data_IF_306293084455
#
_entry.id   IF_306293084455
#
_cell.length_a   1.000
_cell.length_b   1.000
_cell.length_c   1.000
_cell.angle_alpha   90.00
_cell.angle_beta   90.00
_cell.angle_gamma   90.00
#
_symmetry.space_group_name_H-M   'P 1'
#
loop_
_entity.id
_entity.type
_entity.pdbx_description
1 polymer ?
#
# COMPACT_ATOMS: atom_id res chain seq x y z
N UNK A 1 30.50 -18.04 -28.11
CA UNK A 1 29.95 -17.95 -26.61
C UNK A 1 29.13 -16.96 -26.14
N UNK A 2 28.34 -16.10 -26.93
CA UNK A 2 27.40 -15.05 -26.62
C UNK A 2 26.18 -15.20 -26.20
N UNK A 3 25.33 -16.35 -25.98
CA UNK A 3 23.83 -16.66 -25.97
C UNK A 3 23.87 -17.37 -24.45
N UNK A 4 24.16 -17.06 -23.57
CA UNK A 4 24.20 -17.40 -22.45
C UNK A 4 24.10 -16.38 -21.02
N UNK A 5 23.79 -14.85 -21.90
CA UNK A 5 24.20 -13.30 -21.32
C UNK A 5 22.78 -13.07 -21.25
N UNK A 6 22.00 -13.34 -22.34
CA UNK A 6 20.72 -13.01 -22.24
C UNK A 6 19.70 -13.24 -21.31
N UNK A 7 19.67 -14.32 -21.40
CA UNK A 7 18.94 -14.98 -20.39
C UNK A 7 18.84 -14.40 -18.52
N UNK A 8 19.62 -14.13 -18.11
CA UNK A 8 19.65 -13.24 -16.74
C UNK A 8 19.43 -12.30 -16.56
N UNK A 9 19.78 -11.41 -17.66
CA UNK A 9 19.27 -9.90 -18.15
C UNK A 9 17.78 -9.67 -18.09
N UNK A 10 16.93 -10.98 -18.88
CA UNK A 10 15.83 -10.38 -19.06
C UNK A 10 14.97 -11.28 -17.99
N UNK A 11 15.29 -12.01 -17.13
CA UNK A 11 14.42 -12.49 -15.99
C UNK A 11 14.81 -11.56 -14.55
N UNK A 12 15.63 -10.75 -14.45
CA UNK A 12 16.06 -9.33 -13.48
C UNK A 12 15.07 -8.17 -13.94
N UNK A 13 15.15 -8.27 -15.52
CA UNK A 13 14.18 -7.27 -16.15
C UNK A 13 12.44 -7.47 -15.48
N UNK A 14 12.67 -8.73 -15.85
CA UNK A 14 10.99 -9.25 -15.75
C UNK A 14 10.29 -9.36 -13.99
N UNK A 15 11.66 -9.55 -13.14
CA UNK A 15 11.42 -8.91 -11.47
C UNK A 15 11.25 -7.96 -11.26
N UNK A 16 12.38 -7.22 -12.19
CA UNK A 16 12.13 -5.73 -11.39
C UNK A 16 10.68 -5.06 -12.04
N UNK A 17 10.27 -5.45 -12.98
CA UNK A 17 8.93 -5.15 -13.87
C UNK A 17 8.05 -5.42 -12.81
N UNK A 18 8.01 -6.76 -12.27
CA UNK A 18 7.03 -7.63 -11.26
C UNK A 18 6.57 -6.52 -9.86
N UNK A 19 7.78 -6.12 -9.51
CA UNK A 19 7.91 -5.16 -8.57
C UNK A 19 7.05 -4.27 -8.65
N UNK A 20 7.73 -3.37 -9.74
CA UNK A 20 6.66 -1.89 -9.88
C UNK A 20 5.24 -2.18 -10.38
N UNK A 21 5.09 -2.73 -10.50
CA UNK A 21 3.14 -3.40 -10.82
C UNK A 21 2.83 -3.48 -9.52
N UNK A 22 3.30 -3.90 -9.06
CA UNK A 22 2.96 -4.23 -7.00
C UNK A 22 3.14 -3.08 -6.76
N UNK A 23 4.38 -2.69 -6.60
CA UNK A 23 3.84 -1.37 -6.19
C UNK A 23 3.02 -0.09 -6.14
N UNK A 24 2.61 -0.05 -7.86
CA UNK A 24 1.33 0.55 -8.25
C UNK A 24 0.05 0.30 -8.09
N UNK A 25 0.07 -1.20 -8.08
CA UNK A 25 -0.99 -1.84 -7.19
C UNK A 25 -1.27 -1.71 -5.85
N UNK A 26 -0.67 -1.72 -5.33
CA UNK A 26 -0.75 -1.22 -3.66
C UNK A 26 -0.90 0.51 -3.79
N UNK A 27 -0.57 1.24 -3.98
CA UNK A 27 -0.53 2.67 -4.04
C UNK A 27 -1.97 2.81 -4.35
N UNK A 28 -2.67 2.31 -5.75
CA UNK A 28 -4.36 1.80 -5.74
C UNK A 28 -4.99 1.77 -4.82
N UNK A 29 -4.85 0.79 -4.21
CA UNK A 29 -5.28 0.24 -3.28
C UNK A 29 -4.79 1.22 -1.89
N UNK A 30 -4.61 1.36 -1.27
CA UNK A 30 -4.27 2.52 -0.43
C UNK A 30 -4.84 3.62 -0.92
N UNK A 31 -4.39 3.99 -1.84
CA UNK A 31 -5.91 5.73 -1.89
C UNK A 31 -7.44 5.16 -2.17
N UNK A 32 -7.80 4.16 -2.82
CA UNK A 32 -8.97 4.01 -2.92
C UNK A 32 -9.65 3.06 -1.22
N UNK A 33 -8.97 3.00 -0.33
CA UNK A 33 -9.13 2.84 0.79
C UNK A 33 -9.47 4.04 2.08
N UNK A 34 -7.99 4.85 1.19
CA UNK A 34 -8.28 6.30 2.26
C UNK A 34 -9.60 6.94 1.99
N UNK A 35 -10.35 6.47 0.64
CA UNK A 35 -11.47 6.88 -0.10
C UNK A 35 -12.71 6.82 0.60
N UNK A 36 -12.20 5.13 1.67
CA UNK A 36 -13.36 4.12 1.96
C UNK A 36 -13.95 3.69 0.82
N UNK A 37 -13.68 3.34 -0.12
CA UNK A 37 -14.04 3.38 -1.93
C UNK A 37 -13.91 1.59 -1.31
N UNK A 38 -15.30 0.67 -2.06
CA UNK A 38 -14.58 -0.52 -2.24
C UNK A 38 -14.15 -0.93 -3.54
N UNK A 39 -14.00 -2.45 -3.58
CA UNK A 39 -13.22 -2.54 -4.78
C UNK A 39 -14.37 -2.71 -6.15
N UNK A 40 -15.14 -3.01 -5.68
CA UNK A 40 -16.52 -2.92 -6.46
C UNK A 40 -17.12 -1.45 -7.18
N UNK A 41 -16.87 -0.85 -5.91
CA UNK A 41 -17.29 0.66 -6.16
C UNK A 41 -16.38 1.46 -6.91
N UNK A 42 -15.08 1.31 -7.24
CA UNK A 42 -14.08 1.53 -7.86
C UNK A 42 -13.47 1.36 -9.03
N UNK A 43 -14.24 -0.47 -9.40
CA UNK A 43 -14.42 -1.19 -10.56
C UNK A 43 -16.35 -0.24 -11.25
N UNK A 44 -16.70 0.17 -10.95
CA UNK A 44 -17.81 0.54 -11.31
C UNK A 44 -17.45 2.08 -12.45
N UNK A 45 -16.91 2.70 -11.16
CA UNK A 45 -16.41 3.87 -11.64
C UNK A 45 -15.35 4.07 -13.26
N UNK A 46 -14.46 3.20 -13.12
CA UNK A 46 -13.74 2.99 -13.86
C UNK A 46 -13.95 1.80 -15.37
N UNK A 47 -14.90 1.31 -15.13
CA UNK A 47 -15.19 0.24 -16.27
C UNK A 47 -14.73 -0.84 -16.04
N UNK A 48 -14.58 -1.65 -14.98
CA UNK A 48 -14.05 -2.66 -14.81
C UNK A 48 -14.68 -3.67 -13.36
N UNK A 49 -14.60 -5.11 -13.79
CA UNK A 49 -15.11 -6.39 -12.84
C UNK A 49 -14.11 -6.19 -11.15
N UNK A 50 -14.74 -6.42 -10.26
CA UNK A 50 -14.14 -6.80 -9.59
C UNK A 50 -12.48 -7.30 -8.99
N UNK A 51 -12.72 -8.44 -10.02
CA UNK A 51 -11.81 -8.99 -10.19
C UNK A 51 -10.51 -8.63 -10.71
N UNK A 52 -10.66 -7.49 -12.03
CA UNK A 52 -10.21 -7.04 -12.86
C UNK A 52 -9.30 -6.03 -11.68
N UNK A 53 -9.89 -5.41 -10.86
CA UNK A 53 -9.33 -4.55 -9.80
C UNK A 53 -8.62 -5.18 -8.90
N UNK A 54 -9.08 -6.51 -8.18
CA UNK A 54 -8.13 -7.18 -7.31
C UNK A 54 -6.78 -7.56 -8.18
N UNK A 55 -6.54 -7.75 -9.03
CA UNK A 55 -5.71 -8.43 -10.10
C UNK A 55 -4.82 -7.10 -10.17
N UNK A 56 -5.03 -5.65 -10.87
CA UNK A 56 -4.84 -4.53 -10.34
C UNK A 56 -3.52 -4.37 -9.44
N UNK A 57 -4.52 -4.51 -8.15
CA UNK A 57 -4.31 -3.82 -6.75
C UNK A 57 -2.71 -4.98 -6.40
N UNK A 58 -3.35 -6.50 -6.52
CA UNK A 58 -2.19 -7.38 -6.15
C UNK A 58 -1.00 -7.28 -7.32
N UNK A 59 -0.79 -6.06 -8.32
CA UNK A 59 0.57 -6.38 -9.48
C UNK A 59 0.34 -7.45 -9.82
N UNK A 60 -0.99 -8.42 -10.12
CA UNK A 60 -1.01 -9.64 -10.75
C UNK A 60 -1.07 -9.22 -12.35
N UNK A 61 -1.40 -7.95 -13.13
CA UNK A 61 -1.97 -7.58 -13.89
C UNK A 61 -1.45 -6.15 -14.21
N UNK A 62 -0.83 -5.89 -15.33
CA UNK A 62 -0.13 -4.45 -15.61
C UNK A 62 -0.70 -3.23 -16.02
N UNK A 63 -0.49 -2.65 -15.15
CA UNK A 63 -1.56 -1.46 -15.32
C UNK A 63 -1.22 -0.59 -16.72
N UNK A 64 -1.86 -0.04 -17.48
CA UNK A 64 -1.86 0.83 -19.08
C UNK A 64 -1.53 2.22 -18.34
N UNK A 65 -0.93 2.99 -18.95
CA UNK A 65 -0.61 4.30 -18.91
C UNK A 65 -2.37 5.03 -19.23
N UNK A 66 -3.18 4.53 -19.69
CA UNK A 66 -4.65 5.56 -20.26
C UNK A 66 -4.99 5.15 -18.87
N UNK A 67 -4.74 3.65 -18.34
CA UNK A 67 -5.72 3.13 -17.27
C UNK A 67 -5.13 3.91 -15.59
N UNK A 68 -4.29 4.21 -15.61
CA UNK A 68 -3.07 5.02 -14.99
C UNK A 68 -3.99 6.22 -14.33
N UNK A 69 -3.79 6.88 -15.57
CA UNK A 69 -4.90 7.98 -15.70
C UNK A 69 -6.07 7.95 -15.19
N UNK A 70 -7.04 6.98 -15.64
CA UNK A 70 -8.53 6.84 -15.35
C UNK A 70 -8.70 6.71 -13.99
N UNK A 71 -7.60 6.06 -13.14
CA UNK A 71 -7.28 5.73 -11.55
C UNK A 71 -7.08 7.14 -11.29
N UNK A 72 -5.92 7.85 -11.49
CA UNK A 72 -5.90 8.92 -10.88
C UNK A 72 -7.05 10.08 -10.79
N UNK A 73 -7.55 10.05 -12.21
CA UNK A 73 -9.02 11.06 -11.90
C UNK A 73 -10.03 10.47 -11.05
N UNK A 74 -10.07 9.32 -11.26
CA UNK A 74 -11.47 8.84 -10.11
C UNK A 74 -10.79 8.71 -8.49
N UNK A 75 -10.06 8.66 -8.66
CA UNK A 75 -9.33 8.63 -6.94
C UNK A 75 -8.90 9.67 -6.59
N UNK A 76 -8.77 10.76 -7.33
CA UNK A 76 -8.59 12.31 -7.24
C UNK A 76 -7.24 12.33 -6.73
N UNK A 77 -6.34 11.83 -7.50
CA UNK A 77 -4.84 12.17 -7.44
C UNK A 77 -3.59 12.30 -8.81
N UNK A 78 -2.55 12.64 -8.92
CA UNK A 78 -1.94 12.45 -10.26
C UNK A 78 -1.47 11.70 -10.52
N UNK A 79 -1.05 11.23 -11.49
CA UNK A 79 -0.30 9.81 -11.26
C UNK A 79 0.75 9.62 -11.39
N UNK A 80 1.68 10.60 -11.12
CA UNK A 80 2.86 10.97 -10.13
C UNK A 80 2.43 9.89 -8.92
N UNK A 81 1.59 10.00 -8.34
CA UNK A 81 1.29 9.60 -6.70
C UNK A 81 1.63 7.83 -6.31
N UNK A 82 1.05 7.39 -7.72
CA UNK A 82 1.03 5.89 -8.34
C UNK A 82 2.88 5.46 -8.02
N UNK A 83 3.74 6.52 -8.30
CA UNK A 83 5.24 6.26 -8.17
C UNK A 83 5.78 6.80 -7.19
N UNK A 84 5.51 7.74 -6.12
CA UNK A 84 5.79 8.48 -5.24
C UNK A 84 6.75 7.48 -4.19
N UNK A 85 7.62 7.69 -3.91
CA UNK A 85 8.63 6.70 -3.58
C UNK A 85 9.42 5.46 -4.01
N UNK A 86 9.19 5.63 -5.34
CA UNK A 86 9.58 4.03 -5.91
C UNK A 86 11.08 4.40 -5.66
N UNK A 87 11.24 5.28 -6.22
CA UNK A 87 13.13 5.71 -6.34
C UNK A 87 14.19 5.69 -5.31
N UNK A 88 13.10 5.81 -4.18
CA UNK A 88 13.98 6.03 -2.39
C UNK A 88 14.25 4.38 -2.06
N UNK A 89 15.07 3.67 -2.68
CA UNK A 89 16.01 2.55 -2.31
C UNK A 89 15.37 1.84 -0.81
N UNK A 90 14.95 2.95 -0.01
CA UNK A 90 14.99 2.67 1.36
C UNK A 90 13.40 2.36 1.70
N UNK A 91 12.89 2.36 0.66
CA UNK A 91 11.30 2.57 0.94
C UNK A 91 10.73 1.49 -0.25
N UNK A 92 11.56 0.38 -0.15
CA UNK A 92 10.91 -0.71 -0.24
C UNK A 92 9.95 -1.40 0.27
N UNK A 93 8.77 -1.31 -0.23
CA UNK A 93 7.76 -1.74 1.45
C UNK A 93 8.37 -3.09 1.03
N UNK A 94 8.42 -4.09 2.47
CA UNK A 94 8.90 -5.00 2.96
C UNK A 94 7.64 -5.83 2.07
N UNK A 95 8.15 -6.17 0.77
CA UNK A 95 5.89 -7.14 0.18
C UNK A 95 5.79 -8.10 1.06
N UNK A 96 7.15 -8.29 2.39
CA UNK A 96 6.70 -9.74 3.09
C UNK A 96 5.53 -9.21 4.54
N UNK A 97 5.87 -7.69 4.33
CA UNK A 97 4.62 -7.55 5.11
C UNK A 97 3.29 -7.53 4.67
N UNK A 98 2.89 -7.71 3.63
CA UNK A 98 1.42 -8.05 3.12
C UNK A 98 1.12 -9.62 3.33
N UNK A 99 2.22 -10.26 3.58
CA UNK A 99 1.70 -11.92 3.47
C UNK A 99 1.72 -12.15 4.96
N UNK A 100 2.23 -11.44 5.94
CA UNK A 100 2.10 -11.78 7.11
C UNK A 100 0.85 -11.12 8.32
N UNK A 101 0.37 -9.88 7.35
CA UNK A 101 -1.14 -9.15 8.26
C UNK A 101 -2.13 -9.64 7.53
N UNK A 102 -2.16 -10.45 6.48
CA UNK A 102 -3.62 -11.44 5.82
C UNK A 102 -3.31 -12.96 6.66
N UNK A 103 -3.50 -13.45 7.27
CA UNK A 103 -3.94 -15.17 7.34
C UNK A 103 -4.55 -15.53 6.69
N UNK A 104 -4.77 -16.74 5.83
CA UNK A 104 -5.46 -17.05 4.95
C UNK A 104 -7.33 -16.95 5.75
N UNK A 105 -8.04 -16.43 4.96
CA UNK A 105 -8.86 -16.23 5.51
C UNK A 105 -9.54 -15.10 6.35
N UNK A 106 -8.49 -13.89 6.99
CA UNK A 106 -9.06 -12.98 8.12
C UNK A 106 -9.18 -11.32 7.23
N UNK A 107 -9.95 -10.54 7.41
CA UNK A 107 -10.36 -9.54 7.05
C UNK A 107 -9.19 -8.90 6.78
N UNK A 108 -8.95 -8.29 5.84
CA UNK A 108 -7.19 -7.15 5.33
C UNK A 108 -7.62 -5.99 6.02
N UNK A 109 -6.56 -6.21 7.41
CA UNK A 109 -6.27 -4.66 8.02
C UNK A 109 -6.34 -3.77 7.85
N UNK A 110 -5.94 -3.01 6.66
CA UNK A 110 -6.72 -1.83 5.61
C UNK A 110 -8.06 -1.56 5.83
N UNK A 111 -8.96 -2.96 5.86
CA UNK A 111 -10.32 -2.58 5.49
C UNK A 111 -10.90 -2.09 7.38
N UNK A 112 -10.31 -2.40 8.01
CA UNK A 112 -10.90 -2.19 9.36
C UNK A 112 -10.86 -0.65 9.49
N UNK A 113 -11.98 -0.95 10.36
CA UNK A 113 -12.34 0.59 10.46
C UNK A 113 -11.36 1.52 11.23
N UNK A 114 -10.90 0.67 12.30
CA UNK A 114 -9.67 1.54 13.00
C UNK A 114 -8.42 1.68 12.78
N UNK A 115 -8.60 1.26 11.89
CA UNK A 115 -7.23 1.54 10.57
C UNK A 115 -7.02 2.98 9.81
N UNK A 116 -8.65 2.38 9.10
CA UNK A 116 -8.67 3.98 8.25
C UNK A 116 -8.74 5.21 9.42
N UNK A 117 -9.09 5.07 10.18
CA UNK A 117 -9.39 6.17 11.15
C UNK A 117 -8.29 6.77 11.54
N UNK A 118 -7.45 5.66 12.34
CA UNK A 118 -5.64 6.18 12.55
C UNK A 118 -4.74 6.63 11.22
N UNK A 119 -5.35 6.34 9.95
CA UNK A 119 -4.42 6.68 8.70
C UNK A 119 -4.75 8.24 8.61
N UNK A 120 -6.50 8.21 8.22
CA UNK A 120 -7.11 9.34 8.69
C UNK A 120 -6.51 10.41 9.74
N UNK A 121 -6.46 10.19 10.76
CA UNK A 121 -5.97 11.15 11.97
C UNK A 121 -4.57 11.35 11.73
N UNK A 122 -3.85 10.48 11.49
CA UNK A 122 -2.12 10.53 11.06
C UNK A 122 -1.88 12.02 9.85
N UNK A 123 -2.74 11.30 8.51
CA UNK A 123 -2.83 12.91 7.86
C UNK A 123 -3.51 14.06 8.22
N UNK A 124 -4.33 13.95 9.10
CA UNK A 124 -4.80 15.47 9.61
C UNK A 124 -3.48 16.37 10.30
N UNK A 125 -2.92 15.87 10.92
CA UNK A 125 -1.59 16.72 11.30
C UNK A 125 -0.39 17.04 10.21
N UNK A 126 -0.75 18.17 10.11
CA UNK A 126 -0.09 18.81 8.85
C UNK A 126 1.94 18.91 9.32
N UNK A 127 1.87 19.34 10.47
CA UNK A 127 3.45 19.30 11.26
C UNK A 127 4.39 17.70 10.51
N UNK A 128 5.26 17.69 9.73
CA UNK A 128 5.75 16.51 9.09
C UNK A 128 6.64 16.08 10.15
N UNK A 129 7.18 17.07 11.27
CA UNK A 129 8.07 16.50 12.56
C UNK A 129 7.34 15.74 13.53
N UNK A 130 6.09 16.36 13.54
CA UNK A 130 5.40 15.40 14.70
C UNK A 130 4.68 14.33 14.34
N UNK A 131 4.37 13.75 12.61
CA UNK A 131 3.89 13.10 12.41
C UNK A 131 5.18 11.59 12.39
N UNK A 132 6.37 11.93 11.86
CA UNK A 132 7.75 11.75 12.34
C UNK A 132 7.76 10.84 13.44
N UNK A 133 7.61 11.13 14.70
CA UNK A 133 7.45 11.41 15.83
C UNK A 133 6.51 10.24 16.48
N UNK A 134 5.48 11.04 15.84
CA UNK A 134 4.05 9.75 16.11
C UNK A 134 4.12 8.12 15.60
N UNK A 135 4.82 8.13 14.75
CA UNK A 135 5.18 6.83 13.80
C UNK A 135 6.23 6.12 14.23
N UNK A 136 7.33 6.69 15.20
CA UNK A 136 8.34 6.33 15.69
C UNK A 136 8.12 5.55 16.84
N UNK A 137 6.64 6.49 17.66
CA UNK A 137 6.33 6.15 18.86
C UNK A 137 5.17 4.86 18.62
N UNK A 138 4.60 4.44 17.55
CA UNK A 138 3.52 3.57 17.16
C UNK A 138 4.88 1.88 17.22
N UNK A 139 5.79 2.35 16.23
CA UNK A 139 7.04 1.38 16.25
C UNK A 139 7.53 1.15 17.20
N UNK A 140 7.66 2.05 18.56
CA UNK A 140 8.30 1.30 19.57
C UNK A 140 7.68 0.87 20.60
N UNK A 141 6.00 1.42 20.35
CA UNK A 141 5.07 0.69 21.13
C UNK A 141 4.96 -1.20 20.23
N UNK A 142 4.70 -1.20 19.26
CA UNK A 142 4.63 -2.35 18.82
C UNK A 142 5.94 -3.07 18.74
N UNK A 143 6.94 -2.90 18.84
CA UNK A 143 8.14 -3.76 19.24
C UNK A 143 8.26 -3.94 20.50
N UNK A 144 7.58 -3.37 21.40
CA UNK A 144 7.90 -3.85 23.09
C UNK A 144 7.26 -4.85 23.40
N UNK A 145 6.18 -5.11 22.85
CA UNK A 145 5.03 -6.36 23.30
C UNK A 145 4.83 -6.15 23.85
N UNK A 146 4.04 -4.60 24.61
CA UNK A 146 3.58 -4.54 25.30
C UNK A 146 2.24 -4.86 26.50
N UNK A 147 1.82 -5.59 26.95
CA UNK A 147 0.62 -5.96 27.27
C UNK A 147 -0.33 -4.71 27.46
N UNK A 148 -1.63 -4.74 27.04
CA UNK A 148 -2.85 -3.76 26.92
C UNK A 148 -2.65 -3.13 28.42
N UNK A 149 -2.73 -3.68 29.47
CA UNK A 149 -3.21 -3.94 30.91
C UNK A 149 -2.21 -2.18 31.57
N UNK A 150 -1.17 -2.91 30.76
CA UNK A 150 0.14 -1.73 31.42
C UNK A 150 0.16 0.02 31.05
N UNK A 151 -0.51 0.11 29.93
CA UNK A 151 -1.03 1.66 28.76
C UNK A 151 -2.03 1.65 29.95
N UNK A 152 -3.27 1.19 30.41
CA UNK A 152 -4.46 2.24 31.20
C UNK A 152 -4.29 2.80 32.63
N UNK A 153 -3.10 1.91 33.16
CA UNK A 153 -2.59 2.17 34.10
C UNK A 153 -1.87 3.14 34.24
N UNK A 154 -1.43 4.35 33.03
CA UNK A 154 -0.61 5.76 33.22
C UNK A 154 -1.60 6.95 32.64
N UNK A 155 -3.53 6.27 32.91
CA UNK A 155 -4.08 7.42 32.20
C UNK A 155 -5.04 7.91 33.38
N UNK A 156 -4.82 7.37 34.39
CA UNK A 156 -5.18 7.31 35.72
C UNK A 156 -4.61 8.09 37.03
N UNK A 157 -3.52 8.60 36.38
CA UNK A 157 -2.43 9.29 37.34
C UNK A 157 -2.40 10.76 36.97
#
# INVERSE_FOLDING_TARGET
MARRRNGAQAKDEVVATAAVDQYVGSRIRLRRTLLGMTQTALGQAVGLTFQQIQKYEKGANRVSASRLWQFGATLDVPVSFFFDGLADQDYMPDVTLEADLCAPGEPDPMARRETLELVRAYYRIEDRALRRRLLDLIRAVAAADVPADAFLAATDA
#
